data_IF_223066887981
#
_entry.id   IF_223066887981
#
_cell.length_a   1.000
_cell.length_b   1.000
_cell.length_c   1.000
_cell.angle_alpha   90.00
_cell.angle_beta   90.00
_cell.angle_gamma   90.00
#
_symmetry.space_group_name_H-M   'P 1'
#
loop_
_entity.id
_entity.type
_entity.pdbx_description
1 polymer ?
#
# COMPACT_ATOMS: atom_id res chain seq x y z
N UNK A 1 18.89 45.13 -55.28
CA UNK A 1 18.73 44.59 -54.51
C UNK A 1 17.15 44.53 -54.18
N UNK A 2 16.47 42.95 -54.34
CA UNK A 2 14.99 42.89 -54.59
C UNK A 2 14.17 42.70 -52.99
N UNK A 3 13.20 43.76 -53.45
CA UNK A 3 12.72 43.96 -52.37
C UNK A 3 12.03 42.27 -51.43
N UNK A 4 11.58 41.40 -52.34
CA UNK A 4 11.34 39.63 -51.90
C UNK A 4 12.39 39.21 -51.14
N UNK A 5 14.04 39.27 -51.12
CA UNK A 5 14.75 38.60 -50.47
C UNK A 5 14.89 39.20 -49.09
N UNK A 6 14.62 40.57 -48.95
CA UNK A 6 14.68 41.27 -47.97
C UNK A 6 13.14 40.71 -46.56
N UNK A 7 12.63 40.73 -47.09
CA UNK A 7 11.21 40.22 -46.49
C UNK A 7 11.56 38.77 -46.27
N UNK A 8 11.81 37.75 -46.86
CA UNK A 8 12.46 36.28 -46.55
C UNK A 8 13.60 36.38 -45.01
N UNK A 9 14.47 37.04 -45.41
CA UNK A 9 15.27 36.99 -44.52
C UNK A 9 14.92 37.77 -43.35
N UNK A 10 13.94 38.74 -43.05
CA UNK A 10 13.28 38.85 -41.47
C UNK A 10 12.31 38.27 -41.70
N UNK A 11 11.51 37.07 -42.07
CA UNK A 11 10.60 36.31 -41.37
C UNK A 11 11.67 34.94 -40.87
N UNK A 12 12.64 34.74 -41.53
CA UNK A 12 13.41 33.49 -41.18
C UNK A 12 13.55 34.22 -39.82
N UNK A 13 14.44 35.22 -39.89
CA UNK A 13 15.25 35.99 -38.27
C UNK A 13 14.11 35.82 -37.20
N UNK A 14 12.72 36.35 -37.68
CA UNK A 14 11.82 36.52 -36.74
C UNK A 14 11.39 35.38 -35.75
N UNK A 15 11.04 34.54 -37.11
CA UNK A 15 11.00 33.18 -36.14
C UNK A 15 11.98 32.29 -35.78
N UNK A 16 13.03 32.29 -36.09
CA UNK A 16 14.47 31.64 -35.36
C UNK A 16 14.39 32.66 -33.92
N UNK A 17 13.97 34.09 -33.81
CA UNK A 17 14.14 34.09 -32.02
C UNK A 17 12.67 34.42 -31.44
N UNK A 18 11.92 34.06 -32.16
CA UNK A 18 10.25 33.20 -30.72
C UNK A 18 10.24 31.61 -31.14
N UNK A 19 11.52 30.97 -31.73
CA UNK A 19 11.70 29.79 -31.70
C UNK A 19 12.45 29.39 -29.99
N UNK A 20 13.80 30.54 -30.05
CA UNK A 20 14.52 30.88 -28.98
C UNK A 20 13.65 31.64 -28.00
N UNK A 21 13.28 32.46 -28.46
CA UNK A 21 12.61 33.00 -27.15
C UNK A 21 11.20 32.25 -26.42
N UNK A 22 11.08 31.04 -27.01
CA UNK A 22 10.04 29.47 -26.61
C UNK A 22 11.12 28.72 -26.07
N UNK A 23 12.12 29.02 -25.88
CA UNK A 23 13.51 27.86 -25.61
C UNK A 23 14.12 28.48 -24.98
N UNK A 24 13.70 29.65 -24.04
CA UNK A 24 14.38 30.04 -23.15
C UNK A 24 14.31 28.63 -21.98
N UNK A 25 15.16 28.38 -21.71
CA UNK A 25 15.56 26.93 -20.71
C UNK A 25 14.89 27.34 -19.43
N UNK A 26 13.51 27.14 -19.56
CA UNK A 26 12.98 26.63 -17.96
C UNK A 26 14.15 25.87 -16.84
N UNK A 27 15.26 24.95 -17.99
CA UNK A 27 16.16 24.29 -17.24
C UNK A 27 17.11 25.19 -16.44
N UNK A 28 17.23 26.30 -15.89
CA UNK A 28 18.43 27.25 -15.58
C UNK A 28 18.01 28.16 -14.71
N UNK A 29 16.65 28.21 -13.98
CA UNK A 29 16.73 29.11 -12.78
C UNK A 29 16.35 28.42 -11.75
N UNK A 30 16.15 27.17 -11.30
CA UNK A 30 16.51 26.38 -9.87
C UNK A 30 15.12 26.89 -9.33
N UNK A 31 13.89 27.41 -10.64
CA UNK A 31 12.12 27.46 -10.11
C UNK A 31 11.79 26.53 -10.21
N UNK A 32 11.31 26.31 -9.26
CA UNK A 32 9.80 24.85 -9.09
C UNK A 32 8.76 25.29 -8.69
N UNK A 33 7.64 24.13 -9.01
CA UNK A 33 5.66 24.87 -8.72
C UNK A 33 5.41 23.44 -7.82
N UNK A 34 6.00 22.21 -8.53
CA UNK A 34 6.02 20.79 -7.63
C UNK A 34 7.44 20.33 -7.61
N UNK A 35 7.67 19.44 -6.59
CA UNK A 35 8.80 18.73 -6.33
C UNK A 35 9.35 18.45 -7.93
N UNK A 36 8.52 17.44 -8.69
CA UNK A 36 8.98 16.76 -9.89
C UNK A 36 9.71 17.73 -10.60
N UNK A 37 9.56 19.16 -10.47
CA UNK A 37 10.58 20.17 -11.59
C UNK A 37 11.51 19.97 -10.69
N UNK A 38 12.13 19.88 -9.57
CA UNK A 38 13.87 19.21 -9.25
C UNK A 38 14.22 18.20 -9.24
N UNK A 39 13.85 17.05 -10.22
CA UNK A 39 14.31 16.25 -10.81
C UNK A 39 15.94 16.21 -11.21
N UNK A 40 15.73 17.57 -11.71
CA UNK A 40 17.32 18.03 -12.80
C UNK A 40 18.58 18.08 -11.64
N UNK A 41 17.83 18.59 -10.40
CA UNK A 41 18.86 18.80 -9.47
C UNK A 41 19.94 17.48 -8.94
N UNK A 42 21.28 17.70 -8.59
CA UNK A 42 21.96 16.44 -8.53
C UNK A 42 22.16 16.19 -6.75
N UNK A 43 21.13 16.04 -6.37
CA UNK A 43 20.74 15.53 -4.80
C UNK A 43 19.42 14.93 -5.03
N UNK A 44 19.58 13.31 -4.15
CA UNK A 44 18.41 12.29 -3.84
C UNK A 44 17.46 13.73 -3.34
N UNK A 45 16.44 13.60 -3.21
CA UNK A 45 14.91 13.79 -3.00
C UNK A 45 15.03 15.47 -2.84
N UNK A 46 15.19 15.96 -3.65
CA UNK A 46 15.48 17.31 -4.12
C UNK A 46 13.99 17.95 -3.68
N UNK A 47 13.67 18.75 -2.88
CA UNK A 47 11.89 19.31 -3.58
C UNK A 47 12.03 20.61 -3.64
N UNK A 48 10.29 20.88 -3.27
CA UNK A 48 10.08 22.61 -4.25
C UNK A 48 9.77 23.74 -2.85
N UNK A 49 10.62 24.25 -2.44
CA UNK A 49 10.62 25.37 -1.03
C UNK A 49 10.26 26.76 -1.51
N UNK A 50 8.96 27.14 -1.73
CA UNK A 50 8.80 28.41 -2.31
C UNK A 50 9.06 29.30 -3.38
N UNK A 51 9.24 28.03 -4.75
CA UNK A 51 9.54 28.53 -5.98
C UNK A 51 10.75 27.56 -6.44
N UNK A 52 11.76 27.95 -4.94
CA UNK A 52 13.22 26.76 -5.68
C UNK A 52 13.16 25.53 -4.57
N UNK A 53 14.29 25.11 -6.09
CA UNK A 53 14.63 23.50 -5.44
C UNK A 53 15.35 23.44 -4.27
N UNK A 54 15.45 23.15 -3.47
CA UNK A 54 16.35 22.80 -2.26
C UNK A 54 16.25 20.57 -2.36
N UNK A 55 17.92 20.36 -1.55
CA UNK A 55 18.07 19.33 -1.27
C UNK A 55 17.77 19.49 0.00
N UNK A 56 17.71 17.90 0.66
CA UNK A 56 17.28 18.27 1.75
C UNK A 56 18.77 18.13 2.80
N UNK A 57 18.32 18.75 3.89
CA UNK A 57 19.91 18.44 4.83
C UNK A 57 19.97 17.19 5.19
N UNK A 58 20.75 16.01 4.30
CA UNK A 58 21.16 14.84 4.91
C UNK A 58 22.24 14.97 6.12
N UNK A 59 21.76 15.30 7.24
CA UNK A 59 22.68 14.81 8.53
C UNK A 59 22.84 13.39 8.52
N UNK A 60 24.54 13.00 8.09
CA UNK A 60 24.78 11.83 8.59
C UNK A 60 24.56 11.65 9.95
N UNK A 61 23.71 10.58 10.42
CA UNK A 61 24.11 10.74 11.71
C UNK A 61 25.45 10.54 12.57
N UNK A 62 25.55 11.17 13.00
CA UNK A 62 27.19 11.63 13.68
C UNK A 62 27.37 10.55 14.73
N UNK A 63 26.41 10.19 15.37
CA UNK A 63 26.33 8.76 16.03
C UNK A 63 25.36 8.01 15.68
N UNK A 64 25.78 6.63 15.51
CA UNK A 64 25.20 5.16 15.29
C UNK A 64 24.21 5.37 16.85
N UNK A 65 23.81 5.51 17.76
CA UNK A 65 23.49 5.69 19.09
C UNK A 65 21.82 6.45 18.62
N UNK A 66 21.88 6.83 17.58
CA UNK A 66 20.38 7.66 17.24
C UNK A 66 19.97 7.27 16.43
N UNK A 67 20.61 5.79 15.41
CA UNK A 67 19.81 4.49 14.65
C UNK A 67 18.77 3.95 15.23
N UNK A 68 17.37 3.94 14.97
CA UNK A 68 16.14 3.11 15.38
C UNK A 68 16.34 2.01 14.23
N UNK A 69 16.62 0.62 15.03
CA UNK A 69 16.16 -0.55 14.37
C UNK A 69 14.95 -0.88 14.18
N UNK A 70 14.43 -1.49 13.10
CA UNK A 70 13.09 -2.02 12.44
C UNK A 70 13.83 -3.48 12.24
N UNK A 71 12.77 -4.69 12.92
CA UNK A 71 12.98 -5.76 12.46
C UNK A 71 11.60 -6.29 11.68
N UNK A 72 11.95 -6.73 10.22
CA UNK A 72 10.42 -7.44 9.52
C UNK A 72 10.27 -8.93 9.70
N UNK A 73 9.14 -9.04 10.09
CA UNK A 73 8.28 -10.52 10.33
C UNK A 73 7.39 -10.63 9.12
N UNK A 74 6.62 -11.31 8.85
CA UNK A 74 5.46 -12.39 8.37
C UNK A 74 5.01 -12.49 9.40
N UNK A 75 4.53 -13.30 10.18
CA UNK A 75 4.26 -14.02 11.60
C UNK A 75 4.94 -14.21 12.47
N UNK A 76 5.52 -13.71 13.51
CA UNK A 76 6.45 -13.74 14.61
C UNK A 76 6.27 -14.60 16.00
N UNK A 77 4.75 -15.54 15.46
CA UNK A 77 4.22 -16.77 15.90
C UNK A 77 4.64 -17.65 15.15
N UNK A 78 5.30 -18.04 13.91
CA UNK A 78 5.33 -19.12 12.72
C UNK A 78 6.89 -19.96 13.21
N UNK A 79 7.20 -19.56 14.11
CA UNK A 79 8.98 -19.72 14.88
C UNK A 79 8.90 -21.60 14.58
N UNK A 80 7.88 -22.23 15.37
CA UNK A 80 7.29 -23.66 15.73
C UNK A 80 8.06 -24.28 14.24
N UNK A 81 7.64 -24.08 13.02
CA UNK A 81 8.00 -24.42 11.66
C UNK A 81 9.34 -24.65 11.46
N UNK A 82 10.31 -24.10 12.42
CA UNK A 82 11.68 -23.90 12.00
C UNK A 82 12.15 -24.18 13.36
N UNK A 83 11.60 -24.86 14.52
CA UNK A 83 12.09 -24.78 15.33
C UNK A 83 12.68 -23.55 16.39
N UNK A 84 11.76 -22.41 16.16
CA UNK A 84 12.27 -21.40 16.82
C UNK A 84 11.10 -21.16 18.08
N UNK A 85 11.51 -20.75 18.86
CA UNK A 85 10.47 -20.45 20.12
C UNK A 85 10.04 -18.86 20.12
N UNK A 86 9.03 -18.19 21.16
CA UNK A 86 8.97 -17.14 21.15
C UNK A 86 10.37 -16.40 21.83
N UNK A 87 10.70 -17.54 22.90
CA UNK A 87 11.99 -16.76 23.68
C UNK A 87 13.00 -16.72 22.65
N UNK A 88 13.42 -17.09 21.95
CA UNK A 88 14.43 -16.99 20.93
C UNK A 88 14.07 -15.87 20.11
N UNK A 89 13.42 -15.62 19.92
CA UNK A 89 12.20 -14.20 19.04
C UNK A 89 13.00 -12.67 20.34
N UNK A 90 12.20 -13.31 21.39
CA UNK A 90 12.64 -12.15 22.04
C UNK A 90 13.63 -11.90 22.26
N UNK A 91 14.93 -13.07 22.48
CA UNK A 91 16.14 -12.81 22.55
C UNK A 91 17.15 -12.22 21.43
N UNK A 92 16.36 -12.58 19.55
CA UNK A 92 16.85 -11.39 18.76
C UNK A 92 16.24 -9.88 18.36
N UNK A 93 15.39 -10.01 19.03
CA UNK A 93 14.93 -8.57 19.74
C UNK A 93 15.42 -7.80 20.40
N UNK A 94 15.91 -8.20 21.43
CA UNK A 94 16.59 -7.52 22.68
C UNK A 94 18.34 -7.02 21.90
N UNK A 95 18.93 -8.44 21.29
CA UNK A 95 20.59 -8.57 20.57
C UNK A 95 20.33 -7.24 19.51
N UNK A 96 19.40 -7.13 18.91
CA UNK A 96 19.68 -6.54 17.63
C UNK A 96 19.01 -4.91 18.16
N UNK A 97 18.66 -4.77 19.72
CA UNK A 97 18.22 -3.67 19.98
C UNK A 97 16.91 -3.00 19.42
N UNK A 98 15.70 -3.72 18.95
CA UNK A 98 14.53 -3.47 18.23
C UNK A 98 14.23 -2.40 18.83
N UNK A 99 13.65 -1.57 17.98
CA UNK A 99 12.55 -0.60 18.20
C UNK A 99 10.95 -0.33 17.62
N UNK A 100 11.21 -1.02 16.63
CA UNK A 100 10.39 -1.56 15.76
C UNK A 100 9.93 -3.18 15.01
N UNK A 101 8.59 -3.34 15.08
CA UNK A 101 8.53 -4.58 14.49
C UNK A 101 7.68 -4.60 13.34
N UNK A 102 8.32 -4.87 12.04
CA UNK A 102 7.31 -4.06 11.20
C UNK A 102 6.81 -5.48 10.32
N UNK A 103 6.06 -5.48 10.57
CA UNK A 103 4.50 -6.53 9.92
C UNK A 103 4.52 -7.96 10.52
N UNK A 104 4.87 -7.20 12.18
CA UNK A 104 5.01 -8.94 12.87
C UNK A 104 3.51 -9.59 12.84
N UNK A 105 2.56 -9.00 12.00
CA UNK A 105 1.61 -10.03 12.03
C UNK A 105 1.14 -9.64 10.75
N UNK A 106 0.40 -9.90 9.83
CA UNK A 106 -0.43 -10.71 8.28
C UNK A 106 -1.49 -10.86 8.03
N UNK A 107 -2.75 -9.91 8.71
CA UNK A 107 -4.02 -10.92 8.25
C UNK A 107 -4.37 -11.25 6.70
N UNK A 108 -3.92 -12.14 5.78
CA UNK A 108 -4.13 -12.01 4.51
C UNK A 108 -5.09 -12.91 4.00
N UNK A 109 -5.36 -13.76 4.79
CA UNK A 109 -6.17 -14.96 5.07
C UNK A 109 -7.47 -14.63 6.11
N UNK A 110 -8.95 -15.05 6.29
CA UNK A 110 -9.46 -14.99 7.37
C UNK A 110 -8.57 -15.90 8.89
N UNK A 111 -8.74 -14.90 10.03
CA UNK A 111 -8.14 -15.12 10.73
C UNK A 111 -9.16 -15.44 11.91
N UNK A 112 -8.74 -16.76 12.55
CA UNK A 112 -9.61 -16.89 13.95
C UNK A 112 -9.28 -16.62 15.27
N UNK A 113 -10.53 -16.51 15.97
CA UNK A 113 -10.11 -15.72 17.40
C UNK A 113 -8.88 -16.84 18.34
N UNK A 114 -9.72 -18.20 17.93
CA UNK A 114 -8.68 -19.27 18.72
C UNK A 114 -8.88 -20.74 17.38
N UNK A 115 -7.93 -21.48 17.75
CA UNK A 115 -7.93 -22.28 16.37
C UNK A 115 -8.71 -23.54 16.86
N UNK A 116 -9.45 -23.37 17.75
CA UNK A 116 -10.72 -24.29 18.53
C UNK A 116 -12.20 -24.36 17.45
N UNK A 117 -11.88 -22.84 16.83
CA UNK A 117 -13.10 -21.98 15.86
C UNK A 117 -13.34 -22.39 14.82
N UNK A 118 -12.06 -23.43 14.01
CA UNK A 118 -11.49 -24.15 12.76
C UNK A 118 -11.98 -25.41 12.51
N UNK A 119 -12.40 -25.76 11.73
CA UNK A 119 -12.74 -27.81 11.41
C UNK A 119 -11.52 -28.20 12.07
N UNK A 120 -12.01 -29.45 13.03
CA UNK A 120 -10.54 -30.51 13.56
C UNK A 120 -9.47 -30.69 12.68
N UNK A 121 -10.29 -30.32 11.52
CA UNK A 121 -8.38 -30.85 10.31
C UNK A 121 -7.89 -29.91 10.18
N UNK A 122 -8.30 -28.56 10.46
CA UNK A 122 -7.14 -27.10 10.29
C UNK A 122 -6.41 -26.90 11.68
N UNK A 123 -7.33 -27.13 13.02
CA UNK A 123 -6.73 -26.81 14.03
C UNK A 123 -5.86 -26.77 14.68
N UNK A 124 -4.87 -28.46 14.03
CA UNK A 124 -3.42 -28.74 14.50
C UNK A 124 -2.57 -27.67 13.55
N UNK A 125 -3.20 -27.79 12.57
CA UNK A 125 -2.27 -26.47 11.25
C UNK A 125 -2.01 -25.31 12.12
N UNK A 126 -3.33 -24.60 12.37
CA UNK A 126 -3.74 -23.52 12.85
C UNK A 126 -2.54 -22.85 14.37
N UNK A 127 -2.28 -24.42 15.01
CA UNK A 127 -1.49 -24.13 16.30
C UNK A 127 -0.11 -24.32 15.94
N UNK A 128 0.18 -25.34 14.80
CA UNK A 128 1.26 -25.32 14.02
C UNK A 128 2.47 -23.70 13.83
N UNK A 129 1.03 -23.61 12.93
CA UNK A 129 1.46 -22.45 12.38
C UNK A 129 1.22 -20.75 13.45
N UNK A 130 0.67 -21.08 14.65
CA UNK A 130 0.76 -19.97 15.29
C UNK A 130 -0.21 -18.85 14.99
N UNK A 131 -1.39 -19.31 14.53
CA UNK A 131 -2.43 -18.54 13.33
C UNK A 131 -3.37 -18.22 13.98
N UNK A 132 -3.89 -17.27 15.60
CA UNK A 132 -4.81 -16.72 15.53
C UNK A 132 -4.89 -15.86 16.18
N UNK A 133 -5.59 -14.43 16.50
CA UNK A 133 -5.67 -13.61 17.24
C UNK A 133 -5.35 -14.28 18.69
N UNK A 134 -5.80 -15.20 19.15
CA UNK A 134 -5.16 -15.26 20.88
C UNK A 134 -3.64 -15.68 20.60
N UNK A 135 -3.24 -16.36 19.62
CA UNK A 135 -1.64 -16.42 19.45
C UNK A 135 -0.89 -14.79 19.25
N UNK A 136 -1.48 -14.08 18.59
CA UNK A 136 -0.96 -13.17 18.33
C UNK A 136 -1.34 -12.12 19.72
N UNK A 137 -2.22 -11.97 20.38
CA UNK A 137 -2.05 -11.52 21.59
C UNK A 137 -1.38 -12.51 22.58
N UNK A 138 -1.05 -13.09 23.28
CA UNK A 138 0.16 -14.09 23.82
C UNK A 138 1.39 -13.42 23.38
N UNK A 139 1.92 -14.06 22.11
CA UNK A 139 3.02 -13.35 21.90
C UNK A 139 3.34 -11.31 22.06
N UNK A 140 2.53 -11.12 21.59
CA UNK A 140 2.42 -9.28 21.77
C UNK A 140 3.02 -8.87 23.41
N UNK A 141 2.12 -9.60 24.39
CA UNK A 141 2.07 -9.58 25.69
C UNK A 141 3.51 -10.26 26.11
N UNK A 142 3.60 -11.30 25.77
CA UNK A 142 5.19 -11.72 26.33
C UNK A 142 6.44 -10.57 25.77
N UNK A 143 6.39 -10.18 24.33
CA UNK A 143 7.29 -9.42 24.03
C UNK A 143 7.34 -8.10 24.82
N UNK A 144 6.16 -7.53 25.10
CA UNK A 144 5.93 -6.14 25.77
C UNK A 144 6.13 -6.49 27.71
N UNK A 145 6.25 -7.40 28.33
CA UNK A 145 6.63 -7.54 29.32
C UNK A 145 7.93 -7.55 29.29
N UNK A 146 9.11 -8.08 28.59
CA UNK A 146 10.33 -7.99 28.09
C UNK A 146 10.49 -6.78 27.71
N UNK A 147 10.17 -5.76 26.60
CA UNK A 147 10.52 -5.22 25.72
C UNK A 147 9.35 -4.17 26.00
N UNK A 148 9.26 -3.32 26.81
CA UNK A 148 7.98 -2.39 27.19
C UNK A 148 7.42 -1.09 25.72
N UNK A 149 8.85 -0.98 25.59
CA UNK A 149 8.72 0.52 24.47
C UNK A 149 8.51 -0.21 22.80
N UNK A 150 9.00 -1.41 23.26
CA UNK A 150 8.90 -1.55 21.33
C UNK A 150 7.57 -1.68 20.61
N UNK A 151 7.65 -0.90 19.66
CA UNK A 151 6.23 -0.96 18.73
C UNK A 151 6.24 -2.19 18.10
N UNK A 152 5.00 -2.56 17.95
CA UNK A 152 4.37 -3.81 17.26
C UNK A 152 3.47 -3.40 16.25
N UNK A 153 3.90 -3.85 15.17
CA UNK A 153 3.15 -3.24 13.53
C UNK A 153 2.10 -4.82 13.70
N UNK A 154 1.07 -4.78 13.75
CA UNK A 154 0.62 -5.48 12.63
C UNK A 154 0.41 -5.09 11.01
N UNK A 155 -0.97 -5.98 10.27
CA UNK A 155 -0.75 -5.45 9.37
C UNK A 155 -2.68 -6.11 8.24
N UNK A 156 -2.73 -6.17 7.35
CA UNK A 156 -3.67 -6.48 6.47
C UNK A 156 -3.41 -5.87 5.23
N UNK A 157 -4.30 -6.60 4.27
CA UNK A 157 -4.51 -5.69 2.85
C UNK A 157 -5.73 -6.02 2.24
N UNK A 158 -5.94 -4.52 1.52
CA UNK A 158 -6.89 -3.60 1.43
C UNK A 158 -7.53 -4.74 0.03
N UNK A 159 -6.65 -5.27 -0.63
CA UNK A 159 -6.88 -5.58 -2.20
C UNK A 159 -7.34 -6.94 -2.00
N UNK A 160 -7.86 -7.71 -0.37
CA UNK A 160 -8.68 -9.12 -0.26
C UNK A 160 -9.68 -9.19 0.28
N UNK A 161 -10.62 -10.00 -0.65
CA UNK A 161 -11.58 -10.05 0.35
C UNK A 161 -11.93 -11.63 -0.09
N UNK A 162 -11.58 -12.69 1.27
CA UNK A 162 -12.10 -13.84 1.10
C UNK A 162 -14.05 -13.51 1.20
N UNK A 163 -14.07 -14.99 0.44
CA UNK A 163 -15.75 -15.12 0.43
C UNK A 163 -16.28 -15.71 1.80
N UNK A 164 -15.39 -16.70 2.24
CA UNK A 164 -15.87 -17.29 3.99
C UNK A 164 -16.03 -15.83 4.90
N UNK A 165 -15.25 -14.41 4.79
CA UNK A 165 -15.50 -13.61 6.03
C UNK A 165 -16.75 -12.90 5.46
N UNK A 166 -17.58 -13.20 4.61
CA UNK A 166 -19.23 -12.31 4.24
C UNK A 166 -20.05 -13.93 4.85
N UNK A 167 -19.63 -14.94 5.05
CA UNK A 167 -20.92 -15.81 5.94
C UNK A 167 -20.62 -15.60 6.96
N UNK A 168 -21.50 -16.49 8.11
CA UNK A 168 -21.84 -16.48 9.45
C UNK A 168 -20.72 -17.23 10.17
N UNK A 169 -19.69 -17.81 9.78
CA UNK A 169 -18.71 -17.85 10.59
C UNK A 169 -17.81 -17.42 10.27
N UNK A 170 -17.50 -16.82 9.29
CA UNK A 170 -16.08 -15.59 8.61
C UNK A 170 -14.79 -16.28 8.82
N UNK A 171 -15.04 -18.13 8.93
CA UNK A 171 -13.65 -19.09 8.54
C UNK A 171 -14.12 -19.90 7.58
N UNK A 172 -15.63 -20.23 7.18
CA UNK A 172 -15.62 -21.01 6.71
C UNK A 172 -16.36 -21.02 5.51
N UNK A 173 -16.29 -21.26 4.00
CA UNK A 173 -17.01 -21.04 3.02
C UNK A 173 -18.24 -21.59 3.04
N UNK A 174 -19.39 -21.18 3.16
CA UNK A 174 -20.56 -21.58 2.77
C UNK A 174 -21.04 -21.13 1.42
N UNK A 175 -21.84 -22.23 0.63
CA UNK A 175 -22.46 -22.22 -0.60
C UNK A 175 -22.75 -20.79 -1.26
N UNK A 176 -23.43 -19.90 -0.71
CA UNK A 176 -24.05 -18.17 -0.77
C UNK A 176 -22.64 -17.38 -0.23
N UNK A 177 -21.52 -17.24 0.02
CA UNK A 177 -20.65 -16.69 0.73
C UNK A 177 -19.91 -16.20 -0.83
N UNK A 178 -19.24 -17.08 -1.86
CA UNK A 178 -19.31 -16.13 -3.18
C UNK A 178 -20.21 -15.27 -3.82
N UNK A 179 -21.35 -15.55 -3.63
CA UNK A 179 -22.13 -14.47 -4.43
C UNK A 179 -22.28 -13.24 -3.67
N UNK A 180 -22.30 -13.19 -2.14
CA UNK A 180 -22.43 -12.42 -1.21
C UNK A 180 -20.87 -11.33 -1.74
N UNK A 181 -20.08 -12.25 -1.56
CA UNK A 181 -18.83 -11.71 -1.75
C UNK A 181 -18.15 -10.71 -2.86
N UNK A 182 -18.98 -11.43 -4.17
CA UNK A 182 -18.59 -11.35 -5.82
C UNK A 182 -19.39 -9.73 -5.62
N UNK A 183 -20.93 -9.38 -4.66
CA UNK A 183 -21.56 -8.13 -4.47
C UNK A 183 -20.84 -7.02 -4.13
N UNK A 184 -19.36 -7.57 -2.69
CA UNK A 184 -18.47 -6.54 -2.43
C UNK A 184 -17.70 -6.21 -3.43
N UNK A 185 -17.07 -7.37 -4.71
CA UNK A 185 -16.23 -7.26 -5.15
C UNK A 185 -16.34 -5.55 -6.22
N UNK A 186 -15.27 -4.98 -6.30
CA UNK A 186 -15.06 -3.95 -7.64
C UNK A 186 -16.05 -4.03 -8.46
N UNK A 187 -16.54 -3.19 -8.90
CA UNK A 187 -17.73 -2.74 -10.24
C UNK A 187 -17.03 -1.51 -10.39
N UNK A 188 -16.78 -1.01 -11.85
CA UNK A 188 -16.16 0.32 -12.07
C UNK A 188 -17.66 0.53 -13.03
N UNK A 189 -18.47 -0.38 -13.46
CA UNK A 189 -19.69 0.25 -14.17
C UNK A 189 -20.74 1.23 -12.95
N UNK A 190 -20.89 0.99 -11.81
CA UNK A 190 -21.21 1.99 -10.47
C UNK A 190 -21.13 3.41 -11.51
N UNK A 191 -19.93 3.60 -11.47
CA UNK A 191 -19.55 5.21 -11.73
C UNK A 191 -19.47 5.55 -13.31
N UNK A 192 -19.80 4.82 -14.00
CA UNK A 192 -20.02 4.91 -15.50
C UNK A 192 -19.19 4.88 -16.53
N UNK A 193 -17.97 3.58 -15.44
CA UNK A 193 -16.55 3.44 -16.50
C UNK A 193 -17.05 2.19 -17.05
N UNK A 194 -16.86 2.52 -18.81
CA UNK A 194 -16.66 1.50 -19.55
C UNK A 194 -15.81 -0.05 -19.55
N UNK A 195 -16.05 -0.71 -18.29
CA UNK A 195 -15.11 -1.73 -17.65
C UNK A 195 -15.92 -2.74 -17.09
N UNK A 196 -15.88 -4.05 -17.15
CA UNK A 196 -17.13 -4.69 -16.31
C UNK A 196 -16.52 -5.41 -15.23
N UNK A 197 -17.35 -5.32 -14.21
CA UNK A 197 -17.06 -5.82 -12.79
C UNK A 197 -16.37 -7.47 -13.47
N UNK A 198 -16.39 -8.24 -14.30
CA UNK A 198 -15.76 -9.53 -14.90
C UNK A 198 -14.42 -9.48 -15.79
N UNK A 199 -14.18 -7.94 -15.86
CA UNK A 199 -13.04 -7.48 -16.69
C UNK A 199 -12.32 -7.16 -15.28
N UNK A 200 -12.14 -6.11 -14.71
CA UNK A 200 -11.27 -6.03 -13.34
C UNK A 200 -11.04 -6.81 -12.50
N UNK A 201 -11.96 -7.75 -12.18
CA UNK A 201 -11.39 -8.89 -11.71
C UNK A 201 -10.74 -9.94 -12.18
N UNK A 202 -11.18 -9.94 -13.39
CA UNK A 202 -9.82 -10.96 -13.83
C UNK A 202 -8.39 -10.58 -14.37
N UNK A 203 -8.65 -9.34 -14.38
CA UNK A 203 -7.68 -8.46 -14.09
C UNK A 203 -6.80 -8.81 -12.47
N UNK A 204 -7.60 -8.68 -11.82
CA UNK A 204 -6.62 -9.55 -10.55
C UNK A 204 -6.47 -10.94 -10.21
N UNK A 205 -7.24 -11.86 -11.37
CA UNK A 205 -7.15 -12.76 -11.03
C UNK A 205 -6.22 -13.54 -11.51
N UNK A 206 -5.40 -13.16 -12.40
CA UNK A 206 -3.78 -12.92 -13.59
C UNK A 206 -2.67 -12.54 -12.34
N UNK A 207 -3.24 -11.38 -11.67
CA UNK A 207 -2.50 -10.78 -11.03
C UNK A 207 -1.60 -11.83 -9.85
N UNK A 208 -2.86 -12.57 -9.49
CA UNK A 208 -2.82 -13.75 -8.21
C UNK A 208 -2.71 -14.90 -8.68
N UNK A 209 -2.66 -15.52 -10.23
CA UNK A 209 -2.24 -16.85 -10.48
C UNK A 209 -3.72 -17.72 -10.20
N UNK A 210 -4.80 -16.77 -10.17
CA UNK A 210 -5.94 -17.72 -10.41
C UNK A 210 -6.43 -17.96 -11.95
N UNK A 211 -5.95 -17.18 -13.30
CA UNK A 211 -5.80 -17.52 -14.34
C UNK A 211 -4.64 -17.35 -14.94
N UNK A 212 -4.07 -17.64 -15.61
CA UNK A 212 -2.95 -18.00 -16.76
C UNK A 212 -2.75 -16.81 -17.63
N UNK A 213 -1.93 -16.04 -17.64
CA UNK A 213 -1.29 -14.51 -17.94
C UNK A 213 -1.96 -14.41 -19.62
N UNK A 214 -1.86 -15.70 -20.14
CA UNK A 214 -2.42 -15.86 -21.52
C UNK A 214 -3.91 -16.00 -21.40
N UNK A 215 -4.64 -16.52 -20.87
CA UNK A 215 -5.66 -17.55 -20.59
C UNK A 215 -6.87 -16.26 -21.11
N UNK A 216 -7.64 -16.32 -21.96
CA UNK A 216 -8.80 -15.64 -21.80
C UNK A 216 -9.57 -15.69 -20.52
N UNK A 217 -10.12 -14.43 -20.51
CA UNK A 217 -10.76 -14.05 -19.12
C UNK A 217 -12.42 -15.05 -19.62
N UNK A 218 -12.41 -15.70 -18.50
CA UNK A 218 -13.24 -17.00 -18.32
C UNK A 218 -15.16 -16.18 -18.16
N UNK A 219 -16.30 -16.94 -18.56
CA UNK A 219 -17.06 -16.51 -18.10
C UNK A 219 -17.62 -15.73 -16.59
N UNK A 220 -18.04 -14.88 -15.84
CA UNK A 220 -18.52 -14.98 -14.58
C UNK A 220 -18.17 -15.78 -14.06
N UNK A 221 -19.24 -16.32 -14.06
CA UNK A 221 -19.84 -17.84 -12.77
C UNK A 221 -18.18 -18.31 -12.95
N UNK A 222 -17.80 -18.75 -13.79
CA UNK A 222 -17.16 -19.28 -13.59
C UNK A 222 -15.44 -18.76 -13.49
N UNK A 223 -15.13 -17.45 -13.37
CA UNK A 223 -14.22 -16.61 -12.60
C UNK A 223 -14.69 -16.60 -11.05
N UNK A 224 -15.80 -16.36 -10.77
CA UNK A 224 -16.19 -16.44 -9.60
C UNK A 224 -15.95 -17.60 -8.72
N UNK A 225 -15.73 -18.81 -9.19
CA UNK A 225 -15.35 -20.30 -8.95
C UNK A 225 -13.90 -20.26 -8.76
N UNK A 226 -13.74 -19.87 -9.66
CA UNK A 226 -11.73 -20.21 -10.03
C UNK A 226 -10.79 -19.15 -8.89
N UNK A 227 -11.75 -17.95 -8.47
CA UNK A 227 -11.15 -17.00 -8.00
C UNK A 227 -10.91 -17.45 -6.16
N UNK A 228 -10.03 -17.57 -5.29
CA UNK A 228 -9.96 -17.88 -4.17
C UNK A 228 -10.50 -16.42 -3.00
N UNK A 229 -9.97 -15.36 -4.02
CA UNK A 229 -10.54 -13.81 -2.98
C UNK A 229 -10.54 -13.21 -4.25
N UNK A 230 -11.30 -11.83 -3.87
CA UNK A 230 -11.72 -10.71 -4.99
C UNK A 230 -10.65 -9.63 -4.36
N UNK A 231 -10.97 -9.13 -5.40
CA UNK A 231 -10.49 -7.13 -5.48
C UNK A 231 -11.84 -6.73 -4.65
N UNK A 232 -11.70 -6.53 -3.76
CA UNK A 232 -13.40 -5.72 -2.80
C UNK A 232 -13.10 -4.27 -3.35
N UNK A 233 -14.35 -3.95 -3.38
CA UNK A 233 -14.76 -2.18 -3.39
C UNK A 233 -14.65 -1.13 -1.97
N UNK A 234 -13.69 -0.87 -1.75
CA UNK A 234 -13.42 -0.01 -0.89
C UNK A 234 -13.99 0.90 -0.18
N UNK A 235 -15.16 1.73 -1.42
CA UNK A 235 -16.29 2.15 -0.79
C UNK A 235 -17.51 1.25 -0.49
N UNK A 236 -17.76 0.12 -0.66
CA UNK A 236 -18.64 -0.78 -0.33
C UNK A 236 -18.59 -1.04 1.14
N UNK A 237 -19.64 -0.73 1.98
CA UNK A 237 -20.16 -0.37 3.45
C UNK A 237 -20.15 -1.49 3.95
N UNK A 238 -20.16 -2.78 3.85
CA UNK A 238 -20.45 -4.22 4.47
C UNK A 238 -18.84 -4.66 4.30
N UNK A 239 -18.17 -4.16 3.07
CA UNK A 239 -16.47 -4.99 2.93
C UNK A 239 -16.17 -3.97 4.07
N UNK A 240 -15.95 -2.65 4.21
CA UNK A 240 -15.51 -1.80 5.14
C UNK A 240 -15.50 -2.32 6.33
N UNK A 241 -17.23 -2.70 6.84
CA UNK A 241 -17.23 -3.48 7.96
C UNK A 241 -15.96 -4.72 8.47
N UNK A 242 -16.43 -5.43 7.77
CA UNK A 242 -15.31 -7.18 7.40
C UNK A 242 -13.72 -6.49 7.42
N UNK A 243 -13.32 -5.58 7.10
CA UNK A 243 -11.76 -5.14 6.86
C UNK A 243 -11.31 -4.10 7.91
N UNK A 244 -12.50 -3.69 8.15
CA UNK A 244 -12.11 -2.60 9.79
C UNK A 244 -11.93 -3.63 11.16
N UNK A 245 -13.13 -4.94 10.94
CA UNK A 245 -12.95 -5.63 12.05
C UNK A 245 -11.98 -6.24 12.62
N UNK A 246 -11.55 -6.68 11.14
CA UNK A 246 -10.00 -7.54 10.61
C UNK A 246 -8.60 -6.72 11.71
N UNK A 247 -8.94 -5.85 11.17
CA UNK A 247 -8.22 -4.04 12.25
C UNK A 247 -8.55 -3.89 13.83
N UNK A 248 -9.21 -4.20 14.12
CA UNK A 248 -9.96 -4.10 15.32
C UNK A 248 -9.35 -5.13 16.26
N UNK A 249 -9.45 -6.54 15.77
CA UNK A 249 -8.96 -7.95 16.61
C UNK A 249 -7.55 -8.02 16.66
N UNK A 250 -6.56 -7.18 15.94
CA UNK A 250 -5.41 -6.64 16.31
C UNK A 250 -4.99 -5.52 17.04
N UNK A 251 -5.78 -5.01 17.27
CA UNK A 251 -5.57 -3.84 17.97
C UNK A 251 -6.29 -4.09 19.06
N UNK A 252 -7.36 -4.92 19.36
CA UNK A 252 -7.13 -5.97 20.70
C UNK A 252 -6.23 -6.94 21.08
N UNK A 253 -5.87 -7.38 20.32
CA UNK A 253 -4.60 -8.22 20.26
C UNK A 253 -3.10 -7.43 20.84
N UNK A 254 -3.39 -5.55 20.45
CA UNK A 254 -2.14 -5.63 21.47
C UNK A 254 -1.04 -4.59 20.14
N UNK A 255 -1.88 -4.80 19.50
CA UNK A 255 -0.51 -3.78 18.13
C UNK A 255 -0.49 -2.20 18.53
N UNK A 256 0.60 -1.55 18.25
CA UNK A 256 0.59 -0.42 18.62
C UNK A 256 0.69 0.54 16.87
N UNK A 257 0.82 -0.80 15.75
CA UNK A 257 0.74 0.22 14.35
C UNK A 257 0.02 -1.00 13.76
N UNK A 258 -0.71 -0.22 12.54
CA UNK A 258 -1.08 -1.12 11.39
C UNK A 258 -0.75 -0.83 10.24
N UNK A 259 0.31 -1.67 9.30
CA UNK A 259 0.27 -2.00 8.14
C UNK A 259 -0.95 -2.27 7.36
N UNK A 260 -1.42 -1.38 6.21
CA UNK A 260 -2.10 -1.84 5.29
C UNK A 260 -1.70 -2.18 3.87
N UNK A 261 -1.96 -2.98 3.18
CA UNK A 261 -0.90 -3.34 1.90
C UNK A 261 -2.17 -2.44 0.59
N UNK A 262 -1.61 -1.68 -0.07
CA UNK A 262 -2.51 -1.35 -1.40
C UNK A 262 -3.45 -0.80 -0.80
N UNK A 263 -3.98 0.28 0.27
CA UNK A 263 -4.55 0.64 0.76
C UNK A 263 -5.38 2.11 -0.45
N UNK A 264 -4.25 2.73 -1.06
CA UNK A 264 -4.79 3.43 -2.39
C UNK A 264 -5.12 2.73 -3.45
N UNK A 265 -4.48 1.45 -3.72
CA UNK A 265 -4.66 1.26 -4.97
C UNK A 265 -6.11 1.17 -6.11
N UNK A 266 -7.33 1.15 -5.56
CA UNK A 266 -8.41 1.38 -6.09
C UNK A 266 -8.52 2.31 -6.83
N UNK A 267 -7.81 4.04 -6.01
CA UNK A 267 -8.38 4.97 -6.40
C UNK A 267 -7.23 5.25 -7.59
N UNK A 268 -5.82 4.23 -7.32
CA UNK A 268 -5.00 4.66 -8.44
C UNK A 268 -5.80 3.91 -9.71
N UNK A 269 -6.12 2.77 -9.44
CA UNK A 269 -6.78 2.12 -11.08
C UNK A 269 -7.75 2.39 -11.51
N UNK A 270 -8.59 3.04 -10.69
CA UNK A 270 -10.15 4.40 -10.80
C UNK A 270 -9.35 5.41 -11.83
N UNK A 271 -7.87 5.99 -11.52
CA UNK A 271 -7.65 7.12 -12.15
C UNK A 271 -6.72 6.61 -13.40
N UNK A 272 -6.36 5.23 -13.78
CA UNK A 272 -6.31 4.40 -15.10
C UNK A 272 -7.28 4.56 -15.78
N UNK A 273 -8.41 3.87 -15.39
CA UNK A 273 -9.56 3.77 -16.05
C UNK A 273 -10.05 4.42 -16.86
N UNK A 274 -9.74 5.71 -16.19
CA UNK A 274 -11.10 7.24 -16.73
C UNK A 274 -9.87 8.07 -16.97
N UNK A 275 -8.38 7.90 -17.13
CA UNK A 275 -7.83 9.41 -17.08
C UNK A 275 -7.92 10.75 -16.66
N UNK A 276 -8.61 10.50 -15.89
CA UNK A 276 -9.32 11.64 -14.54
C UNK A 276 -9.02 11.41 -13.56
N UNK A 277 -7.97 12.57 -12.65
CA UNK A 277 -8.10 12.26 -11.44
C UNK A 277 -9.41 12.96 -10.80
N UNK A 278 -10.05 13.70 -11.13
CA UNK A 278 -11.27 14.59 -10.67
C UNK A 278 -12.64 13.74 -10.98
N UNK A 279 -12.21 12.57 -11.42
CA UNK A 279 -13.77 11.45 -11.52
C UNK A 279 -14.27 10.95 -10.19
N UNK A 280 -15.29 10.90 -10.11
CA UNK A 280 -16.23 10.76 -8.69
C UNK A 280 -15.50 9.30 -8.30
N UNK A 281 -14.79 8.33 -8.68
CA UNK A 281 -15.14 6.45 -8.96
C UNK A 281 -13.13 7.15 -8.13
N UNK A 282 -12.21 7.91 -9.08
CA UNK A 282 -11.35 8.07 -7.72
C UNK A 282 -11.18 8.89 -6.59
N UNK A 283 -12.08 10.03 -6.64
CA UNK A 283 -11.63 10.61 -5.52
C UNK A 283 -13.03 10.02 -4.34
N UNK A 284 -14.02 9.41 -4.48
CA UNK A 284 -14.78 8.24 -3.41
C UNK A 284 -14.21 7.11 -3.09
N UNK A 285 -12.72 6.78 -3.96
CA UNK A 285 -11.81 5.35 -3.38
C UNK A 285 -11.17 5.87 -2.79
N UNK A 286 -10.24 7.25 -2.67
CA UNK A 286 -9.34 8.03 -2.13
C UNK A 286 -10.21 8.59 -0.36
N UNK A 287 -11.25 9.12 -0.63
CA UNK A 287 -11.91 9.40 0.54
C UNK A 287 -12.65 8.06 1.55
N UNK A 288 -12.92 6.98 0.89
CA UNK A 288 -12.48 5.63 1.59
C UNK A 288 -11.26 5.35 2.07
N UNK A 289 -10.81 5.43 1.60
CA UNK A 289 -8.65 4.98 2.40
C UNK A 289 -9.15 5.85 3.75
N UNK A 290 -9.23 7.52 3.20
CA UNK A 290 -9.25 8.14 4.51
C UNK A 290 -10.18 7.93 5.42
N UNK A 291 -11.22 7.83 5.27
CA UNK A 291 -12.14 7.31 6.03
C UNK A 291 -11.90 5.99 7.15
N UNK A 292 -11.38 4.77 6.34
CA UNK A 292 -11.11 3.86 7.03
C UNK A 292 -10.08 4.63 8.36
N UNK A 293 -8.53 5.15 7.97
CA UNK A 293 -7.56 5.37 8.90
C UNK A 293 -8.35 6.44 10.07
N UNK A 294 -9.14 6.96 9.75
CA UNK A 294 -10.06 7.69 10.80
C UNK A 294 -10.35 6.74 12.02
N UNK A 295 -11.18 5.99 11.02
CA UNK A 295 -12.01 4.89 11.95
C UNK A 295 -11.54 3.89 12.89
N UNK A 296 -10.05 3.84 12.24
CA UNK A 296 -8.58 2.87 12.96
C UNK A 296 -7.93 3.87 14.36
N UNK A 297 -7.74 5.40 14.08
CA UNK A 297 -7.80 6.03 14.98
C UNK A 297 -8.83 6.22 15.90
N UNK A 298 -9.76 6.71 15.74
CA UNK A 298 -11.10 6.53 16.44
C UNK A 298 -11.18 5.73 17.67
N UNK A 299 -11.06 4.39 17.00
CA UNK A 299 -11.07 3.46 17.77
C UNK A 299 -9.96 2.68 18.71
N UNK A 300 -8.71 3.02 18.26
CA UNK A 300 -7.34 3.49 19.04
C UNK A 300 -7.49 4.18 19.81
N UNK A 301 -8.20 5.72 19.95
CA UNK A 301 -8.12 6.20 20.93
C UNK A 301 -9.37 6.25 22.26
N UNK A 302 -10.45 5.54 21.38
CA UNK A 302 -11.17 4.98 22.74
C UNK A 302 -10.75 3.48 23.66
N UNK A 303 -9.71 2.59 22.88
CA UNK A 303 -8.98 2.13 23.72
C UNK A 303 -7.84 2.82 24.25
N UNK A 304 -7.55 4.02 24.67
CA UNK A 304 -6.74 5.19 24.84
C UNK A 304 -4.95 4.74 24.38
N UNK A 305 -5.06 4.48 23.06
CA UNK A 305 -4.28 4.10 22.47
C UNK A 305 -3.96 4.98 21.30
N UNK A 306 -2.82 5.37 20.92
CA UNK A 306 -2.32 6.04 19.17
C UNK A 306 -2.33 5.02 18.54
N UNK A 307 -2.62 4.31 17.59
CA UNK A 307 -2.86 3.54 16.10
C UNK A 307 -1.88 4.38 15.52
N UNK A 308 -0.76 4.03 14.85
CA UNK A 308 -0.03 4.47 13.73
C UNK A 308 -0.45 3.38 12.72
N UNK A 309 -1.13 4.44 11.71
CA UNK A 309 -1.37 3.62 10.51
C UNK A 309 0.04 4.03 9.18
N UNK A 310 0.59 3.26 8.37
CA UNK A 310 1.17 2.88 7.83
C UNK A 310 0.89 2.09 6.25
N UNK A 311 1.28 3.01 5.08
CA UNK A 311 0.62 2.64 3.81
C UNK A 311 1.64 3.10 2.58
N UNK A 312 1.78 2.08 1.53
CA UNK A 312 2.23 2.89 0.27
C UNK A 312 1.54 4.34 -0.14
N UNK A 313 1.97 5.43 -0.27
CA UNK A 313 1.73 6.70 -0.58
C UNK A 313 2.50 6.87 -1.32
N UNK A 314 3.09 6.50 -2.37
CA UNK A 314 3.75 6.52 -3.89
C UNK A 314 4.21 5.55 -4.26
N UNK A 315 3.74 5.01 -5.56
CA UNK A 315 4.27 4.23 -6.34
C UNK A 315 5.02 4.51 -7.75
N UNK A 316 5.75 2.90 -8.56
CA UNK A 316 6.56 3.95 -9.26
C UNK A 316 5.64 3.06 -10.69
N UNK A 317 5.47 3.71 -11.54
CA UNK A 317 4.73 3.06 -13.09
C UNK A 317 5.83 3.56 -14.42
N UNK A 318 6.69 2.79 -14.34
CA UNK A 318 7.39 2.94 -15.54
C UNK A 318 8.63 4.24 -15.16
N UNK A 319 8.75 5.45 -15.90
CA UNK A 319 9.74 6.52 -15.36
C UNK A 319 8.82 7.21 -14.82
N UNK A 320 7.66 6.95 -14.39
CA UNK A 320 6.69 8.57 -13.40
C UNK A 320 6.12 7.77 -11.97
N UNK A 321 6.13 8.65 -10.92
CA UNK A 321 6.21 8.10 -9.45
C UNK A 321 4.73 8.93 -9.23
N UNK A 322 3.51 8.04 -8.77
CA UNK A 322 2.45 8.04 -9.17
C UNK A 322 2.21 8.57 -7.39
N UNK A 323 2.09 9.64 -6.55
CA UNK A 323 1.67 10.44 -5.50
C UNK A 323 -0.34 10.19 -5.62
N UNK A 324 -0.05 9.72 -4.20
CA UNK A 324 -1.89 10.57 -3.30
C UNK A 324 -1.74 11.75 -3.34
N UNK A 325 -2.89 12.17 -3.72
CA UNK A 325 -2.59 13.60 -3.53
C UNK A 325 -3.15 14.02 -1.64
N UNK A 326 -2.63 14.93 -1.61
CA UNK A 326 -2.14 15.82 -0.24
C UNK A 326 -3.18 15.59 0.85
N UNK A 327 -4.19 15.96 0.26
CA UNK A 327 -5.83 16.38 0.62
C UNK A 327 -6.15 14.71 1.04
N UNK A 328 -5.39 13.53 0.51
CA UNK A 328 -6.64 12.25 1.04
C UNK A 328 -4.91 11.55 1.55
N UNK A 329 -4.20 12.35 2.54
CA UNK A 329 -2.75 11.21 3.18
C UNK A 329 -3.37 11.44 4.87
N UNK A 330 -3.51 10.68 5.48
CA UNK A 330 -3.60 10.81 6.76
C UNK A 330 -3.57 9.78 7.76
N UNK A 331 -2.48 9.22 6.66
CA UNK A 331 -1.44 8.12 7.53
C UNK A 331 -0.76 9.11 8.54
N UNK A 332 0.28 7.90 9.30
CA UNK A 332 1.25 8.50 9.85
C UNK A 332 2.59 8.13 9.71
N UNK A 333 2.80 6.84 9.34
CA UNK A 333 4.06 7.17 8.38
C UNK A 333 3.76 6.46 6.06
N UNK A 334 4.71 6.52 5.87
CA UNK A 334 4.79 6.52 4.52
C UNK A 334 5.93 5.56 4.11
N UNK A 335 5.31 4.39 3.29
CA UNK A 335 6.09 3.58 2.83
C UNK A 335 6.40 4.15 1.02
N UNK A 336 7.14 4.07 0.56
CA UNK A 336 7.83 4.40 -1.01
C UNK A 336 9.19 3.29 -1.14
N UNK A 337 8.74 2.46 -2.59
CA UNK A 337 9.52 2.03 -3.10
C UNK A 337 10.91 2.64 -4.07
N UNK A 338 11.98 2.47 -4.00
CA UNK A 338 12.74 3.02 -4.35
C UNK A 338 13.20 2.80 -5.90
N UNK A 339 13.37 3.35 -6.95
CA UNK A 339 13.24 3.07 -8.24
C UNK A 339 14.48 2.15 -8.45
N UNK A 340 14.49 1.38 -9.63
CA UNK A 340 15.34 0.28 -9.49
C UNK A 340 16.53 1.39 -10.24
N UNK A 341 16.97 2.48 -10.59
CA UNK A 341 17.97 3.50 -10.87
C UNK A 341 18.54 4.34 -9.67
N UNK A 342 17.64 4.52 -8.16
CA UNK A 342 17.64 4.76 -7.24
C UNK A 342 18.87 3.64 -6.33
N UNK A 343 18.48 2.26 -6.75
CA UNK A 343 19.69 0.94 -6.35
C UNK A 343 20.70 1.03 -7.22
N UNK A 344 20.60 1.07 -8.61
CA UNK A 344 21.63 0.66 -9.29
C UNK A 344 21.30 1.53 -11.20
N UNK A 345 22.68 2.63 -10.68
CA UNK A 345 22.82 3.29 -11.96
C UNK A 345 22.33 2.30 -13.55
N UNK A 346 21.97 3.01 -14.39
CA UNK A 346 21.27 2.15 -15.38
C UNK A 346 22.58 2.41 -16.57
N UNK A 347 23.43 3.53 -16.42
CA UNK A 347 24.87 3.37 -17.14
C UNK A 347 25.51 2.52 -16.59
N UNK A 348 26.09 2.76 -15.80
CA UNK A 348 27.47 2.25 -14.78
C UNK A 348 27.25 0.84 -14.51
N UNK A 349 25.82 0.67 -14.03
CA UNK A 349 25.50 -0.83 -13.43
C UNK A 349 25.78 -0.64 -11.96
N UNK A 350 26.48 0.64 -11.61
CA UNK A 350 26.94 0.66 -10.19
C UNK A 350 25.72 0.38 -8.94
N UNK A 351 25.64 -0.11 -7.99
CA UNK A 351 24.73 -0.59 -6.96
C UNK A 351 25.21 0.63 -5.75
N UNK A 352 24.14 1.91 -5.66
CA UNK A 352 24.68 3.14 -4.70
C UNK A 352 24.14 2.33 -3.23
#
# INVERSE_FOLDING_TARGET
MNKRIVYIAISLSITTIILLAGLIPHFMTGRCVKDSDCRSVECPGAYCDNGKCKCPEISSPKNISQVKVAVQYRYITDGKIINRSLDDVIKILKETRADFVFQGWITQKPCPDKCSDLPIEEVEKCEILGYSYEHLRNAISKIKEELPNIIFCGGTQAEFLYPEEVGKSHLILEPEDRNKAWEMALNPEKWGINVSKREIQCYWARRWGHIDENEPCPPEEELKQRMRKYFPDLTNPDFQKIFIERIYKQIDAGVDAIWIDMLYMQAHLMEILTKNPDHPAVKESYKSAFEIVEKIHEYGRKKGKNIYVITWVAVIRGNSIVDVPKEYVNVDAAMVSPSPNEIKDEITGEVG
#
